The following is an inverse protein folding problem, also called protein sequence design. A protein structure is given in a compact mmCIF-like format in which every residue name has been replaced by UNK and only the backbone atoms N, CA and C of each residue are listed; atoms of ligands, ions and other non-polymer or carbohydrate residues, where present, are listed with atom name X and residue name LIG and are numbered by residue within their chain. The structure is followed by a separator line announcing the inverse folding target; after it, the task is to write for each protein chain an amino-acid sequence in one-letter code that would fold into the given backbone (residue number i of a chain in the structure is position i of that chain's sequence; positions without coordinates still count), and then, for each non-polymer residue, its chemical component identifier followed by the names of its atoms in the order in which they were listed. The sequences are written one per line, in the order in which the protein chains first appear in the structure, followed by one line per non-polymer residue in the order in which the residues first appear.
data_IF_735525710207
#
_entry.id   IF_735525710207
#
_cell.length_a   1.000
_cell.length_b   1.000
_cell.length_c   1.000
_cell.angle_alpha   90.00
_cell.angle_beta   90.00
_cell.angle_gamma   90.00
#
_symmetry.space_group_name_H-M   'P 1'
#
loop_
_entity.id
_entity.type
_entity.pdbx_description
1 polymer ?
#
# COMPACT_ATOMS: atom_id res chain seq x y z
N UNK A 1 -2.23 -3.56 28.21
CA UNK A 1 -1.35 -2.44 28.00
C UNK A 1 -1.74 -1.10 27.64
N UNK A 2 -1.64 -0.17 29.04
CA UNK A 2 -2.05 1.13 28.53
C UNK A 2 -1.12 2.07 27.61
N UNK A 3 -1.76 2.11 26.65
CA UNK A 3 -1.26 3.37 25.76
C UNK A 3 -1.34 4.72 25.82
N UNK A 4 0.28 5.20 25.94
CA UNK A 4 -0.18 7.18 26.46
C UNK A 4 -0.80 7.53 25.36
N UNK A 5 -1.81 7.81 25.09
CA UNK A 5 -3.14 8.80 24.27
C UNK A 5 -1.40 9.94 23.67
N UNK A 6 -1.39 10.47 24.21
CA UNK A 6 -0.59 11.93 23.50
C UNK A 6 0.65 10.97 22.58
N UNK A 7 0.86 9.89 23.02
CA UNK A 7 2.27 9.80 22.10
C UNK A 7 1.65 8.66 20.60
N UNK A 8 0.25 8.16 21.32
CA UNK A 8 -0.31 7.28 20.10
C UNK A 8 -0.78 8.88 18.84
N UNK A 9 -1.53 9.60 19.53
CA UNK A 9 -2.27 10.89 18.79
C UNK A 9 -0.55 11.48 17.50
N UNK A 10 0.27 11.45 18.27
CA UNK A 10 1.50 12.03 17.84
C UNK A 10 2.28 11.15 16.99
N UNK A 11 2.07 9.75 17.05
CA UNK A 11 2.56 8.77 15.80
C UNK A 11 1.54 8.66 14.85
N UNK A 12 -0.11 8.53 14.82
CA UNK A 12 -0.75 9.02 14.35
C UNK A 12 -0.66 10.37 12.83
N UNK A 13 -0.51 11.07 13.80
CA UNK A 13 -0.27 12.71 13.07
C UNK A 13 1.05 12.96 11.97
N UNK A 14 1.86 11.95 12.36
CA UNK A 14 3.38 11.85 11.48
C UNK A 14 3.20 11.43 10.43
N UNK A 15 2.38 10.06 10.63
CA UNK A 15 1.94 9.30 9.61
C UNK A 15 0.70 9.60 8.46
N UNK A 16 -0.41 9.94 9.14
CA UNK A 16 -1.12 11.42 8.26
C UNK A 16 -0.55 12.32 7.66
N UNK A 17 0.55 12.76 7.92
CA UNK A 17 1.28 13.79 7.11
C UNK A 17 1.70 13.33 6.05
N UNK A 18 2.51 12.11 5.68
CA UNK A 18 2.70 11.08 4.40
C UNK A 18 2.13 10.86 3.52
N UNK A 19 0.62 11.13 4.08
CA UNK A 19 -1.08 10.58 3.06
C UNK A 19 -0.65 11.83 1.78
N UNK A 20 -0.04 11.21 0.72
CA UNK A 20 -0.42 11.61 -0.64
C UNK A 20 -1.93 12.28 -0.50
N UNK A 21 -2.45 13.24 -1.84
CA UNK A 21 -3.60 13.01 -2.09
C UNK A 21 -4.42 12.29 -2.84
N UNK A 22 -3.55 10.98 -3.25
CA UNK A 22 -3.97 10.31 -3.90
C UNK A 22 -4.89 8.89 -2.80
N UNK A 23 -4.64 9.57 -1.70
CA UNK A 23 -4.82 8.20 -0.89
C UNK A 23 -3.44 7.38 -0.30
N UNK A 24 -2.35 7.23 -1.02
CA UNK A 24 -1.68 6.16 -0.65
C UNK A 24 -0.62 7.30 0.53
N UNK A 25 -0.20 6.39 1.39
CA UNK A 25 1.32 6.72 2.51
C UNK A 25 2.52 6.31 1.82
N UNK A 26 3.53 7.69 1.66
CA UNK A 26 4.49 7.27 1.24
C UNK A 26 4.98 6.35 2.38
N UNK A 27 6.78 6.20 2.36
CA UNK A 27 7.17 5.73 2.99
C UNK A 27 7.86 5.93 3.74
N UNK A 28 8.54 7.35 3.14
CA UNK A 28 8.97 8.61 3.77
C UNK A 28 8.85 9.82 3.16
N UNK A 29 9.05 10.93 4.69
CA UNK A 29 8.87 12.40 3.95
C UNK A 29 9.54 12.48 2.61
N UNK A 30 8.77 13.31 1.92
CA UNK A 30 9.24 13.52 0.40
C UNK A 30 10.50 14.73 0.23
N UNK A 31 10.77 14.79 1.07
CA UNK A 31 11.93 16.13 1.35
C UNK A 31 12.97 15.09 1.64
N UNK A 32 13.25 14.14 2.14
CA UNK A 32 14.52 13.28 1.75
C UNK A 32 15.23 12.62 0.81
N UNK A 33 16.20 12.93 0.32
CA UNK A 33 16.78 12.74 -0.84
C UNK A 33 17.31 11.20 -1.79
N UNK A 34 16.56 9.85 -0.82
CA UNK A 34 16.68 8.72 -0.64
C UNK A 34 15.95 7.92 -1.75
N UNK A 35 15.18 8.71 -2.14
CA UNK A 35 14.16 7.78 -2.92
C UNK A 35 12.77 6.88 -2.20
N UNK A 36 13.00 7.41 -1.24
CA UNK A 36 11.59 7.26 -0.52
C UNK A 36 9.86 7.76 -0.92
N UNK A 37 10.28 8.35 -1.95
CA UNK A 37 9.20 9.62 -2.14
C UNK A 37 8.43 8.01 -3.06
N UNK A 38 8.11 6.84 -2.60
CA UNK A 38 7.63 6.02 -3.69
C UNK A 38 6.24 5.42 -2.37
N UNK A 39 5.13 5.20 -2.97
CA UNK A 39 4.13 4.39 -1.89
C UNK A 39 4.38 2.71 -2.09
N UNK A 40 4.56 2.02 -1.35
CA UNK A 40 5.23 0.63 -1.28
C UNK A 40 3.66 -0.23 -0.43
N UNK A 41 2.89 -1.18 -1.27
CA UNK A 41 1.94 -1.79 -1.23
C UNK A 41 1.43 -2.59 0.27
N UNK A 42 3.18 -2.87 0.87
CA UNK A 42 3.05 -3.60 2.26
C UNK A 42 2.85 -2.71 3.28
N UNK A 43 3.59 -1.16 3.29
CA UNK A 43 3.62 -0.08 4.08
C UNK A 43 1.83 0.64 3.84
N UNK A 44 1.57 0.55 2.67
CA UNK A 44 -0.11 1.00 2.87
C UNK A 44 -1.15 0.25 3.37
N UNK A 45 -0.72 -1.24 2.98
CA UNK A 45 -1.36 -2.29 4.05
C UNK A 45 -1.60 -2.16 5.22
N UNK A 46 -0.40 -2.25 6.09
CA UNK A 46 -0.52 -2.33 7.36
C UNK A 46 -1.10 -0.88 8.26
N UNK A 47 -0.30 0.30 7.17
CA UNK A 47 -0.65 1.17 7.76
C UNK A 47 -1.98 1.44 7.84
N UNK A 48 -2.84 1.19 6.49
CA UNK A 48 -4.50 1.08 6.78
C UNK A 48 -5.13 0.42 7.25
N UNK A 49 -4.74 -1.02 7.96
CA UNK A 49 -5.13 -2.29 8.82
C UNK A 49 -4.79 -0.87 10.09
N UNK A 50 -3.76 -0.35 10.66
CA UNK A 50 -3.35 0.34 11.94
C UNK A 50 -4.61 1.47 11.81
N UNK A 51 -4.98 2.29 10.76
CA UNK A 51 -6.19 3.31 11.03
C UNK A 51 -7.17 2.87 11.05
N UNK A 52 -8.02 1.31 10.62
CA UNK A 52 -8.84 0.78 10.89
C UNK A 52 -9.11 0.43 12.43
N UNK A 53 -8.05 -0.29 13.48
CA UNK A 53 -7.94 -0.14 14.48
C UNK A 53 -7.86 0.93 15.35
N UNK A 54 -7.46 2.06 14.89
CA UNK A 54 -8.11 3.29 15.85
C UNK A 54 -9.70 3.82 15.06
N UNK A 55 -10.23 3.13 14.53
CA UNK A 55 -11.51 3.79 13.67
C UNK A 55 -11.17 5.02 12.68
N UNK A 56 -10.35 5.32 11.93
CA UNK A 56 -10.02 6.43 11.03
C UNK A 56 -10.44 6.27 9.69
N UNK A 57 -12.06 6.01 9.91
CA UNK A 57 -12.44 5.03 8.90
C UNK A 57 -12.67 6.10 7.49
N UNK A 58 -12.32 7.57 7.69
CA UNK A 58 -12.59 8.03 6.37
C UNK A 58 -10.97 7.87 6.02
N UNK A 59 -9.39 8.06 6.54
CA UNK A 59 -8.33 7.77 6.06
C UNK A 59 -8.14 5.92 5.69
N UNK A 60 -8.94 4.82 5.95
CA UNK A 60 -9.28 3.82 5.80
C UNK A 60 -9.81 3.77 4.42
N UNK A 61 -10.77 4.14 3.58
CA UNK A 61 -11.66 4.23 2.97
C UNK A 61 -10.25 5.13 1.37
N UNK A 62 -9.67 6.08 1.68
CA UNK A 62 -9.16 6.43 1.00
C UNK A 62 -7.85 5.55 0.45
N UNK A 63 -7.36 4.85 1.52
CA UNK A 63 -6.65 3.95 1.30
C UNK A 63 -6.19 2.94 0.85
N UNK A 64 -7.44 1.88 0.88
CA UNK A 64 -8.07 1.13 0.17
C UNK A 64 -8.30 1.40 -1.30
N UNK A 65 -9.54 2.83 -1.64
CA UNK A 65 -9.75 3.05 -2.99
C UNK A 65 -8.57 3.35 -3.92
N UNK A 66 -7.11 3.75 -3.14
CA UNK A 66 -5.69 3.71 -3.67
C UNK A 66 -5.15 2.84 -4.13
N UNK A 67 -5.28 1.86 -3.36
CA UNK A 67 -4.63 0.32 -3.45
C UNK A 67 -5.21 -0.92 -4.21
N UNK A 68 -6.70 -0.13 -4.29
CA UNK A 68 -7.76 -0.96 -5.51
C UNK A 68 -7.28 -0.44 -6.71
N UNK A 69 -7.37 0.73 -6.84
CA UNK A 69 -6.96 1.68 -8.22
C UNK A 69 -5.59 1.23 -8.81
N UNK A 70 -4.63 1.16 -8.36
CA UNK A 70 -3.40 0.48 -8.82
C UNK A 70 -3.74 -1.47 -8.73
N UNK A 71 -4.54 -2.13 -8.38
CA UNK A 71 -4.75 -3.52 -9.16
C UNK A 71 -5.46 -3.01 -10.16
N UNK A 72 -6.48 -2.02 -10.22
CA UNK A 72 -7.12 -2.04 -11.56
C UNK A 72 -6.45 -1.53 -12.63
N UNK A 73 -5.49 -0.58 -12.64
CA UNK A 73 -4.98 0.03 -13.03
C UNK A 73 -4.04 -1.54 -14.06
N UNK A 74 -3.37 -2.14 -13.36
CA UNK A 74 -2.28 -3.17 -13.26
C UNK A 74 -2.93 -4.55 -13.54
N UNK A 75 -4.35 -4.34 -13.72
CA UNK A 75 -5.31 -6.25 -13.57
C UNK A 75 -4.27 -6.80 -14.75
N UNK A 76 -4.14 -5.95 -15.99
CA UNK A 76 -3.68 -7.14 -17.10
C UNK A 76 -2.51 -8.25 -16.48
N UNK A 77 -1.73 -6.89 -16.13
CA UNK A 77 -0.40 -7.75 -15.77
C UNK A 77 -0.42 -9.10 -14.47
N UNK A 78 -1.63 -8.59 -13.88
CA UNK A 78 -1.74 -9.37 -12.38
C UNK A 78 -2.48 -10.98 -13.02
N UNK A 79 -3.31 -10.75 -14.17
CA UNK A 79 -4.26 -11.90 -14.90
C UNK A 79 -3.02 -12.78 -16.10
N UNK A 80 -2.17 -12.05 -16.10
CA UNK A 80 -1.24 -12.56 -17.14
C UNK A 80 -0.42 -13.60 -15.91
N UNK A 81 0.09 -13.02 -14.82
CA UNK A 81 0.56 -13.38 -13.75
C UNK A 81 0.11 -14.95 -13.10
N UNK A 82 -0.99 -14.70 -13.11
CA UNK A 82 -2.03 -15.42 -12.34
C UNK A 82 -2.02 -17.13 -13.27
N UNK A 83 -1.70 -16.74 -14.27
CA UNK A 83 -2.01 -17.40 -15.74
C UNK A 83 -0.43 -18.60 -16.25
N UNK A 84 0.75 -17.42 -16.21
CA UNK A 84 1.60 -17.66 -16.22
C UNK A 84 3.17 -17.88 -15.05
N UNK A 85 3.90 -18.60 -14.75
CA UNK A 85 4.96 -18.30 -13.95
C UNK A 85 5.53 -17.13 -14.38
N UNK A 86 5.89 -16.17 -13.69
CA UNK A 86 7.16 -15.01 -13.91
C UNK A 86 8.32 -15.36 -14.05
N UNK A 87 9.13 -15.14 -15.13
CA UNK A 87 10.43 -15.43 -14.85
C UNK A 87 11.17 -14.40 -14.80
N UNK A 88 11.13 -12.78 -15.37
CA UNK A 88 11.84 -11.66 -14.99
C UNK A 88 11.26 -11.12 -14.25
N UNK A 89 11.91 -10.25 -13.52
CA UNK A 89 11.62 -8.83 -12.72
C UNK A 89 10.52 -7.84 -13.00
N UNK A 90 10.36 -8.02 -14.05
CA UNK A 90 9.40 -6.74 -14.38
C UNK A 90 7.86 -7.54 -14.92
N UNK A 91 7.61 -8.46 -15.15
CA UNK A 91 6.86 -9.55 -14.97
C UNK A 91 5.92 -9.75 -13.52
N UNK A 92 6.51 -9.24 -12.22
CA UNK A 92 6.15 -9.92 -11.19
C UNK A 92 5.39 -8.41 -11.01
N UNK A 93 4.25 -8.43 -10.38
CA UNK A 93 3.59 -6.96 -9.90
C UNK A 93 4.64 -6.68 -9.14
N UNK A 94 4.61 -4.94 -9.54
CA UNK A 94 5.85 -4.19 -8.86
C UNK A 94 5.55 -4.19 -6.71
N UNK A 95 6.38 -3.89 -6.19
CA UNK A 95 6.23 -3.72 -4.74
C UNK A 95 5.87 -2.28 -4.52
N UNK A 96 6.19 -0.85 -5.72
CA UNK A 96 6.26 0.23 -5.10
C UNK A 96 5.90 0.68 -6.05
N UNK A 97 5.07 2.04 -5.83
CA UNK A 97 4.38 2.47 -6.83
C UNK A 97 4.55 4.24 -7.05
N UNK A 98 4.58 5.09 -7.47
CA UNK A 98 4.23 6.82 -7.54
C UNK A 98 3.49 6.89 -6.77
N UNK A 99 2.94 7.56 -5.62
CA UNK A 99 2.03 8.04 -4.96
C UNK A 99 0.99 8.80 -5.71
N UNK A 100 1.43 9.74 -6.85
CA UNK A 100 0.13 10.28 -7.70
C UNK A 100 -0.16 9.49 -8.78
N UNK A 101 0.76 8.96 -9.64
CA UNK A 101 0.44 8.20 -10.67
C UNK A 101 -0.19 6.74 -10.72
N UNK A 102 0.06 6.09 -9.62
CA UNK A 102 0.21 4.62 -9.98
C UNK A 102 0.61 3.85 -10.86
N UNK A 103 1.71 4.38 -11.28
CA UNK A 103 2.82 3.94 -12.17
C UNK A 103 4.31 2.85 -11.35
N UNK A 104 3.92 1.99 -12.34
CA UNK A 104 5.47 1.11 -11.80
C UNK A 104 6.80 2.13 -11.81
N UNK A 105 7.68 1.69 -11.12
CA UNK A 105 9.40 2.03 -11.50
C UNK A 105 10.22 0.96 -12.18
N UNK A 106 10.13 2.07 -13.39
CA UNK A 106 11.44 0.83 -14.70
C UNK A 106 12.57 0.15 -13.71
N UNK A 107 12.99 0.79 -13.00
CA UNK A 107 14.44 0.38 -12.05
C UNK A 107 14.32 -0.88 -11.87
N UNK A 108 15.21 -1.76 -12.06
CA UNK A 108 15.20 -3.10 -11.07
C UNK A 108 15.14 -3.14 -9.98
N UNK A 109 14.35 -3.59 -8.95
CA UNK A 109 14.01 -3.76 -7.70
C UNK A 109 14.49 -5.39 -7.45
N UNK A 110 15.38 -5.58 -6.48
CA UNK A 110 15.81 -7.16 -6.25
C UNK A 110 14.86 -7.60 -5.61
N UNK A 111 14.03 -7.03 -4.44
CA UNK A 111 13.04 -7.67 -3.63
C UNK A 111 11.43 -8.03 -4.08
N UNK A 112 11.27 -9.34 -4.61
CA UNK A 112 9.64 -10.10 -4.88
C UNK A 112 8.87 -9.79 -3.69
N UNK A 113 7.93 -8.91 -3.36
CA UNK A 113 7.46 -8.82 -2.40
C UNK A 113 5.73 -9.00 -2.41
N UNK A 114 5.51 -10.85 -3.02
CA UNK A 114 4.24 -11.06 -2.77
C UNK A 114 2.88 -11.03 -1.88
N UNK A 115 4.18 -11.05 -0.89
CA UNK A 115 3.36 -10.93 0.35
C UNK A 115 2.01 -10.05 0.53
N UNK A 116 2.38 -9.04 0.21
CA UNK A 116 1.22 -7.55 0.20
C UNK A 116 0.11 -7.91 -0.91
N UNK A 117 0.28 -7.95 -1.50
CA UNK A 117 -0.30 -8.50 -2.46
C UNK A 117 -1.71 -9.83 -2.34
N UNK A 118 -0.90 -10.69 -1.76
CA UNK A 118 -1.98 -11.83 -0.76
C UNK A 118 -2.77 -11.46 0.31
N UNK A 119 -1.75 -10.55 0.86
CA UNK A 119 -2.30 -9.70 2.26
C UNK A 119 -3.64 -9.38 2.22
N UNK A 120 -3.30 -8.07 0.91
CA UNK A 120 -4.95 -7.31 0.49
C UNK A 120 -5.86 -8.20 -0.39
N UNK A 121 -6.06 -8.92 -1.14
CA UNK A 121 -6.55 -9.93 -1.34
C UNK A 121 -7.42 -11.05 -0.12
N UNK A 122 -6.18 -11.31 0.64
CA UNK A 122 -7.11 -12.16 1.53
C UNK A 122 -8.07 -11.14 2.42
N UNK A 123 -7.64 -9.72 2.81
CA UNK A 123 -8.75 -9.07 3.20
C UNK A 123 -9.68 -8.59 2.92
N UNK A 124 -9.64 -8.30 1.46
CA UNK A 124 -10.64 -7.99 0.78
C UNK A 124 -11.93 -9.39 0.37
N UNK A 125 -11.29 -10.48 0.68
CA UNK A 125 -12.13 -11.59 0.34
C UNK A 125 -12.89 -11.85 1.59
N UNK A 126 -12.40 -11.97 2.95
CA UNK A 126 -13.19 -12.05 3.86
C UNK A 126 -13.77 -11.06 4.19
N UNK A 127 -13.49 -9.88 3.95
CA UNK A 127 -14.65 -8.76 4.26
C UNK A 127 -16.45 -9.51 3.72
N UNK A 128 -16.28 -10.76 2.84
CA UNK A 128 -17.34 -10.91 2.06
C UNK A 128 -18.12 -12.03 3.60
N UNK A 129 -17.50 -12.96 4.34
CA UNK A 129 -18.04 -13.68 5.21
C UNK A 129 -18.35 -12.74 6.38
N UNK A 130 -18.51 -11.63 6.73
CA UNK A 130 -18.59 -11.11 8.15
C UNK A 130 -19.80 -9.23 7.71
N UNK A 131 -20.53 -10.02 6.84
CA UNK A 131 -21.81 -8.90 6.77
C UNK A 131 -22.84 -9.84 7.07
#
# INVERSE_FOLDING_TARGET
MEINKDILEKHLDNIRALQSKSGLFLASRSDVSTGYNKAWLRDNFYTCLAFEEVGDLDTVKKVWKALLTIFVKHKDKISWAVKNKPYQTFQYIHARYNPETFEEFWEEWGNKQNDAIGAILFKINGRRSGF
#
